data_IF_818927302710
#
_entry.id   IF_818927302710
#
_cell.length_a   1.000
_cell.length_b   1.000
_cell.length_c   1.000
_cell.angle_alpha   90.00
_cell.angle_beta   90.00
_cell.angle_gamma   90.00
#
_symmetry.space_group_name_H-M   'P 1'
#
loop_
_entity.id
_entity.type
_entity.pdbx_description
1 polymer ?
#
# COMPACT_ATOMS: atom_id res chain seq x y z
N UNK A 1 -23.66 4.37 6.00
CA UNK A 1 -22.76 5.39 4.99
C UNK A 1 -21.45 5.08 4.91
N UNK A 2 -21.12 4.59 3.69
CA UNK A 2 -20.25 3.77 2.90
C UNK A 2 -20.05 4.64 1.40
N UNK A 3 -18.94 6.14 1.72
CA UNK A 3 -18.48 6.22 0.40
C UNK A 3 -17.58 7.69 0.44
N UNK A 4 -17.19 7.56 1.65
CA UNK A 4 -16.36 8.98 2.19
C UNK A 4 -15.06 8.65 1.35
N UNK A 5 -14.29 9.67 1.45
CA UNK A 5 -13.38 9.97 0.92
C UNK A 5 -12.23 10.92 1.04
N UNK A 6 -10.97 10.54 1.64
CA UNK A 6 -10.26 11.76 2.10
C UNK A 6 -9.18 11.95 0.85
N UNK A 7 -9.26 13.10 0.74
CA UNK A 7 -8.14 13.78 -0.61
C UNK A 7 -7.24 14.92 0.10
N UNK A 8 -5.85 14.56 -0.37
CA UNK A 8 -4.26 15.29 0.27
C UNK A 8 -5.08 16.98 -0.43
N UNK A 9 -4.89 17.92 0.35
CA UNK A 9 -4.68 19.14 -0.20
C UNK A 9 -3.12 19.54 0.07
N UNK A 10 -2.50 20.09 -1.41
CA UNK A 10 -1.07 20.43 -1.17
C UNK A 10 -0.61 21.73 -1.56
N UNK A 11 0.14 22.51 -0.56
CA UNK A 11 0.17 23.94 -0.58
C UNK A 11 1.05 24.11 -2.00
N UNK A 12 1.20 24.73 -2.80
CA UNK A 12 1.76 26.04 -3.68
C UNK A 12 2.06 27.34 -3.90
N UNK A 13 2.93 27.85 -4.14
CA UNK A 13 2.75 28.64 -5.23
C UNK A 13 2.34 29.26 -6.17
N UNK A 14 2.68 28.34 -7.39
CA UNK A 14 1.95 28.73 -8.41
C UNK A 14 0.72 27.05 -9.15
N UNK A 15 -0.51 27.02 -9.50
CA UNK A 15 -1.23 25.92 -9.59
C UNK A 15 -0.91 26.37 -11.25
N UNK A 16 -0.08 26.68 -11.82
CA UNK A 16 -0.11 26.48 -13.47
C UNK A 16 1.07 25.60 -13.14
N UNK A 17 2.07 25.90 -12.62
CA UNK A 17 3.65 25.32 -12.69
C UNK A 17 3.60 24.10 -12.33
N UNK A 18 2.08 23.36 -11.10
CA UNK A 18 1.41 22.62 -10.33
C UNK A 18 0.93 21.28 -11.46
N UNK A 19 0.37 22.68 -12.02
CA UNK A 19 -0.82 21.76 -13.18
C UNK A 19 0.00 20.93 -14.22
N UNK A 20 0.94 21.78 -14.65
CA UNK A 20 2.03 21.53 -16.19
C UNK A 20 2.28 20.38 -15.81
N UNK A 21 3.44 20.42 -14.61
CA UNK A 21 4.00 19.45 -13.93
C UNK A 21 3.13 18.03 -13.37
N UNK A 22 2.34 18.34 -13.21
CA UNK A 22 1.21 16.76 -13.02
C UNK A 22 0.82 16.12 -14.42
N UNK A 23 0.32 17.28 -15.53
CA UNK A 23 -0.21 16.64 -16.59
C UNK A 23 1.09 16.34 -17.47
N UNK A 24 2.42 16.39 -17.17
CA UNK A 24 3.20 15.89 -17.70
C UNK A 24 3.50 14.30 -17.53
N UNK A 25 3.24 13.97 -16.19
CA UNK A 25 3.17 13.09 -15.54
C UNK A 25 1.89 11.87 -15.59
N UNK A 26 1.16 12.46 -16.57
CA UNK A 26 0.00 11.81 -17.12
C UNK A 26 -1.06 11.94 -16.30
N UNK A 27 -1.36 12.90 -15.37
CA UNK A 27 -2.75 13.16 -14.31
C UNK A 27 -3.51 13.91 -15.92
N UNK A 28 -4.85 14.37 -15.52
CA UNK A 28 -5.88 15.22 -16.14
C UNK A 28 -5.74 16.29 -15.10
N UNK A 29 -6.13 17.40 -15.43
CA UNK A 29 -6.59 18.59 -14.68
C UNK A 29 -8.35 18.41 -14.62
N UNK A 30 -9.10 18.48 -13.43
CA UNK A 30 -10.30 17.98 -13.46
C UNK A 30 -11.03 19.16 -12.90
N UNK A 31 -10.27 20.84 -11.94
CA UNK A 31 -10.73 21.78 -11.98
C UNK A 31 -9.69 22.71 -11.53
N UNK A 32 -9.88 23.65 -12.18
CA UNK A 32 -9.21 24.70 -12.05
C UNK A 32 -9.77 25.72 -11.35
N UNK A 33 -9.57 27.04 -10.36
CA UNK A 33 -9.68 28.31 -9.47
C UNK A 33 -8.52 29.36 -9.63
N UNK A 34 -8.54 30.27 -9.83
CA UNK A 34 -7.88 31.06 -9.51
C UNK A 34 -8.55 32.49 -8.21
N UNK A 35 -9.61 32.24 -8.33
CA UNK A 35 -9.81 33.36 -7.98
C UNK A 35 -11.38 33.41 -6.79
N UNK A 36 -12.00 33.28 -5.88
CA UNK A 36 -11.06 34.47 -4.58
C UNK A 36 -9.75 33.18 -4.34
N UNK A 37 -9.85 32.13 -4.20
CA UNK A 37 -8.29 31.31 -3.85
C UNK A 37 -7.80 30.86 -4.69
N UNK A 38 -6.63 30.20 -5.25
CA UNK A 38 -5.95 29.80 -6.37
C UNK A 38 -6.08 28.23 -6.02
N UNK A 39 -6.95 27.78 -6.71
CA UNK A 39 -7.20 25.99 -6.29
C UNK A 39 -6.89 25.36 -7.66
N UNK A 40 -6.39 24.44 -7.48
CA UNK A 40 -6.27 23.08 -8.65
C UNK A 40 -6.54 21.66 -8.23
N UNK A 41 -7.49 20.78 -9.33
CA UNK A 41 -7.35 19.30 -8.49
C UNK A 41 -6.78 18.46 -9.79
N UNK A 42 -5.88 17.66 -9.47
CA UNK A 42 -5.90 16.62 -10.82
C UNK A 42 -6.21 15.25 -10.46
N UNK A 43 -6.44 14.44 -11.77
CA UNK A 43 -6.55 13.21 -11.58
C UNK A 43 -6.05 12.10 -12.04
N UNK A 44 -5.34 10.82 -11.97
CA UNK A 44 -4.83 10.08 -12.55
C UNK A 44 -5.56 8.54 -11.71
N UNK A 45 -6.29 7.98 -12.58
CA UNK A 45 -7.08 6.73 -12.07
C UNK A 45 -7.94 7.33 -11.10
N UNK A 46 -7.53 6.55 -10.45
CA UNK A 46 -7.78 6.59 -8.43
C UNK A 46 -7.02 7.61 -7.69
N UNK A 47 -6.24 8.21 -8.05
CA UNK A 47 -5.28 8.97 -7.62
C UNK A 47 -5.96 10.50 -7.57
N UNK A 48 -6.44 11.29 -6.88
CA UNK A 48 -6.79 12.39 -6.51
C UNK A 48 -5.92 13.33 -5.73
N UNK A 49 -5.43 14.41 -5.80
CA UNK A 49 -4.70 15.18 -5.61
C UNK A 49 -4.92 16.49 -5.84
N UNK A 50 -5.29 17.41 -5.08
CA UNK A 50 -5.91 19.04 -4.80
C UNK A 50 -4.70 19.77 -4.28
N UNK A 51 -4.57 20.77 -5.16
CA UNK A 51 -3.84 21.62 -4.37
C UNK A 51 -4.10 23.28 -4.17
N UNK A 52 -3.49 24.13 -3.05
CA UNK A 52 -4.13 25.12 -3.01
C UNK A 52 -2.68 26.31 -3.01
N UNK A 53 -3.11 27.31 -3.43
CA UNK A 53 -2.09 28.22 -3.71
C UNK A 53 -1.78 29.36 -2.40
N UNK A 54 -0.63 29.58 -2.05
CA UNK A 54 -0.52 30.73 -1.13
C UNK A 54 0.39 31.71 -1.27
N UNK A 55 -0.09 33.08 -1.55
CA UNK A 55 0.86 33.89 -1.66
C UNK A 55 2.18 33.71 -1.04
N UNK A 56 3.43 34.12 -1.82
CA UNK A 56 5.16 34.34 -0.66
C UNK A 56 5.36 32.68 -0.62
N UNK A 57 4.85 31.97 -1.02
CA UNK A 57 5.06 30.28 -0.14
C UNK A 57 6.53 29.86 -0.61
N UNK A 58 7.59 29.43 -0.26
CA UNK A 58 8.74 28.76 -0.85
C UNK A 58 8.20 27.70 -0.56
N UNK A 59 8.50 26.76 -1.77
CA UNK A 59 8.71 25.37 -1.89
C UNK A 59 9.91 24.60 -1.09
N UNK A 60 11.01 24.98 -0.96
CA UNK A 60 12.10 24.80 -0.30
C UNK A 60 11.77 24.83 1.54
N UNK A 61 10.82 25.73 1.73
CA UNK A 61 10.61 25.22 3.62
C UNK A 61 9.04 24.55 3.37
N UNK A 62 8.38 23.35 2.32
CA UNK A 62 7.30 22.39 2.45
C UNK A 62 7.79 21.61 3.47
N UNK A 63 6.95 21.55 4.39
CA UNK A 63 6.94 20.03 5.22
C UNK A 63 5.78 19.59 4.83
N UNK A 64 4.98 19.69 3.43
CA UNK A 64 3.94 18.56 3.04
C UNK A 64 4.22 17.52 2.50
N UNK A 65 3.38 16.42 2.71
CA UNK A 65 3.73 15.19 2.18
C UNK A 65 1.86 14.44 2.11
N UNK A 66 2.06 13.91 1.30
CA UNK A 66 0.74 12.78 0.83
C UNK A 66 1.44 11.20 0.61
N UNK A 67 0.71 9.81 0.75
CA UNK A 67 1.09 8.75 0.40
C UNK A 67 0.15 8.45 -0.45
N UNK A 68 0.46 7.57 -1.68
CA UNK A 68 0.32 7.00 -2.55
C UNK A 68 0.40 5.63 -2.05
N UNK A 69 -0.80 4.84 -2.34
CA UNK A 69 -0.40 3.54 -2.20
C UNK A 69 -0.62 2.70 -3.79
N UNK A 70 0.31 1.94 -4.55
CA UNK A 70 -0.08 1.83 -5.32
C UNK A 70 0.19 -0.11 -5.31
N UNK A 71 -0.39 -0.91 -6.24
CA UNK A 71 -0.51 -2.31 -6.39
C UNK A 71 0.64 -2.48 -6.66
N UNK A 72 1.54 -1.70 -7.84
CA UNK A 72 2.87 -1.59 -8.23
C UNK A 72 3.49 -0.25 -8.33
N UNK A 73 4.14 0.71 -7.63
CA UNK A 73 4.76 1.31 -7.70
C UNK A 73 5.83 1.24 -8.75
N UNK A 74 6.39 0.60 -9.38
CA UNK A 74 7.56 0.44 -10.38
C UNK A 74 6.64 1.30 -11.09
N UNK A 75 5.28 0.62 -11.55
CA UNK A 75 4.22 0.91 -13.31
C UNK A 75 4.34 2.50 -13.18
N UNK A 76 4.27 2.70 -12.14
CA UNK A 76 3.49 4.77 -11.62
C UNK A 76 4.96 5.25 -11.78
N UNK A 77 6.43 4.29 -11.35
CA UNK A 77 7.28 5.21 -11.58
C UNK A 77 8.60 5.45 -13.04
N UNK A 78 7.42 4.36 -13.94
CA UNK A 78 7.91 4.28 -15.37
C UNK A 78 7.03 4.91 -16.03
N UNK A 79 5.93 5.23 -15.62
CA UNK A 79 4.97 6.40 -16.48
C UNK A 79 5.48 7.51 -16.45
N UNK A 80 5.74 7.78 -14.73
CA UNK A 80 6.46 9.39 -14.70
C UNK A 80 7.90 9.76 -15.12
N UNK A 81 8.70 8.22 -15.01
CA UNK A 81 9.81 8.51 -15.77
C UNK A 81 10.10 8.95 -17.28
N UNK A 82 8.71 8.40 -17.56
CA UNK A 82 8.70 8.36 -19.47
C UNK A 82 8.05 9.77 -19.50
N UNK A 83 7.09 10.83 -18.42
CA UNK A 83 6.54 11.80 -18.91
C UNK A 83 7.93 12.80 -18.90
N UNK A 84 8.61 12.45 -17.61
CA UNK A 84 9.48 13.88 -17.12
C UNK A 84 10.97 13.82 -18.72
N UNK A 85 10.73 12.25 -19.07
CA UNK A 85 12.15 12.01 -20.50
C UNK A 85 11.24 12.87 -21.67
N UNK A 86 9.90 12.79 -21.97
CA UNK A 86 9.30 13.75 -22.91
C UNK A 86 9.84 15.04 -23.11
N UNK A 87 9.55 15.57 -21.70
CA UNK A 87 9.49 16.96 -21.42
C UNK A 87 10.61 17.39 -21.36
N UNK A 88 11.29 16.89 -20.07
CA UNK A 88 12.80 17.45 -19.70
C UNK A 88 14.25 16.50 -20.70
N UNK A 89 14.09 15.81 -21.35
CA UNK A 89 15.07 14.64 -21.88
C UNK A 89 15.70 13.55 -20.58
N UNK A 90 15.05 14.36 -19.37
CA UNK A 90 16.29 12.96 -18.32
C UNK A 90 14.40 13.18 -16.74
N UNK A 91 15.07 12.28 -16.25
CA UNK A 91 14.38 12.28 -15.32
C UNK A 91 15.44 12.91 -13.75
N UNK A 92 14.02 14.34 -13.31
CA UNK A 92 14.64 15.05 -12.72
C UNK A 92 15.23 14.48 -11.68
N UNK A 93 16.48 14.50 -10.79
CA UNK A 93 16.73 13.51 -9.92
C UNK A 93 17.25 14.22 -8.35
N UNK A 94 17.49 15.83 -9.01
CA UNK A 94 17.88 16.67 -7.68
C UNK A 94 17.13 18.55 -7.71
N UNK A 95 16.75 18.39 -6.73
CA UNK A 95 16.20 20.39 -6.60
C UNK A 95 14.99 20.29 -6.50
N UNK A 96 14.31 21.07 -6.87
CA UNK A 96 12.43 21.45 -7.03
C UNK A 96 11.90 21.45 -8.16
N UNK A 97 11.36 20.68 -9.03
CA UNK A 97 10.95 19.25 -8.57
C UNK A 97 12.08 17.96 -9.09
N UNK A 98 11.63 17.17 -8.67
CA UNK A 98 12.69 15.67 -8.55
C UNK A 98 11.74 14.77 -7.78
N UNK A 99 12.29 13.52 -8.47
CA UNK A 99 11.86 12.06 -8.21
C UNK A 99 13.05 11.02 -8.29
N UNK A 100 13.22 10.50 -6.85
CA UNK A 100 14.23 9.39 -6.71
C UNK A 100 14.46 8.32 -7.68
N UNK A 101 15.20 7.44 -7.55
CA UNK A 101 15.29 6.19 -8.20
C UNK A 101 14.17 5.00 -7.39
N UNK A 102 13.57 4.28 -7.85
CA UNK A 102 12.79 3.36 -7.18
C UNK A 102 13.41 2.00 -6.71
N UNK A 103 12.95 1.76 -5.16
CA UNK A 103 13.49 0.91 -4.48
C UNK A 103 12.36 -0.37 -4.38
N UNK A 104 12.78 -1.02 -3.13
CA UNK A 104 11.56 -2.70 -2.53
C UNK A 104 10.49 -1.35 -2.51
N UNK A 105 10.52 -0.83 -1.62
CA UNK A 105 9.98 0.17 -0.79
C UNK A 105 8.96 1.13 -1.70
N UNK A 106 9.53 1.47 -2.57
CA UNK A 106 8.95 2.63 -3.38
C UNK A 106 9.74 3.60 -3.96
N UNK A 107 9.15 5.20 -4.07
CA UNK A 107 10.01 6.12 -4.63
C UNK A 107 9.44 7.16 -3.87
N UNK A 108 9.65 8.31 -4.11
CA UNK A 108 9.32 9.81 -3.74
C UNK A 108 9.18 10.69 -4.77
N UNK A 109 8.14 11.77 -4.84
CA UNK A 109 8.73 12.44 -5.95
C UNK A 109 8.77 13.27 -4.85
N UNK A 110 9.04 14.75 -5.70
CA UNK A 110 8.92 16.23 -4.60
C UNK A 110 8.72 17.07 -5.84
N UNK A 111 7.09 17.84 -5.64
CA UNK A 111 6.90 18.49 -6.93
C UNK A 111 6.88 19.97 -6.83
N UNK A 112 6.62 20.58 -7.86
CA UNK A 112 7.01 22.45 -7.80
C UNK A 112 6.71 23.19 -6.45
N UNK A 113 5.64 22.77 -5.83
CA UNK A 113 5.27 22.92 -4.51
C UNK A 113 6.08 22.52 -3.31
N UNK A 114 7.21 21.72 -3.17
CA UNK A 114 8.36 21.30 -2.94
C UNK A 114 7.34 20.23 -1.60
N UNK A 115 6.33 19.71 -2.21
CA UNK A 115 5.46 18.65 -1.30
C UNK A 115 6.35 17.07 -1.37
N UNK A 116 6.05 16.05 -0.19
CA UNK A 116 6.64 14.86 -0.54
C UNK A 116 5.87 13.87 -1.10
N UNK A 117 5.59 13.64 -2.18
CA UNK A 117 4.49 12.48 -2.83
C UNK A 117 5.33 11.38 -2.49
N UNK A 118 5.06 10.33 -1.52
CA UNK A 118 5.94 9.14 -1.69
C UNK A 118 4.53 8.10 -2.50
N UNK A 119 5.31 7.40 -3.13
CA UNK A 119 4.54 6.44 -3.90
C UNK A 119 5.13 4.92 -2.93
N UNK A 120 4.13 4.12 -2.73
CA UNK A 120 4.61 3.12 -1.90
C UNK A 120 3.71 1.73 -2.23
N UNK A 121 3.96 0.71 -2.07
CA UNK A 121 3.31 -0.69 -2.67
C UNK A 121 2.49 -0.17 -1.25
N UNK A 122 0.90 -0.76 -1.49
CA UNK A 122 -0.19 -0.22 -1.30
C UNK A 122 -0.19 -1.57 -0.35
N UNK A 123 -0.49 -1.07 0.89
CA UNK A 123 -0.27 -1.91 2.16
C UNK A 123 -1.60 -2.86 2.39
N UNK A 124 -1.09 -4.11 1.25
CA UNK A 124 -2.47 -5.05 1.73
C UNK A 124 -2.48 -5.35 2.79
N UNK A 125 -3.53 -5.08 3.65
CA UNK A 125 -3.88 -5.51 4.59
C UNK A 125 -3.73 -7.31 4.33
N UNK A 126 -2.48 -7.58 4.72
CA UNK A 126 -2.46 -8.92 4.85
C UNK A 126 -4.10 -9.72 5.63
N UNK A 127 -4.81 -9.94 4.21
CA UNK A 127 -5.75 -10.91 4.65
C UNK A 127 -5.20 -11.44 6.06
N UNK A 128 -5.70 -11.04 7.36
CA UNK A 128 -5.26 -11.52 8.85
C UNK A 128 -5.96 -13.14 7.94
N UNK A 129 -4.92 -13.83 7.50
CA UNK A 129 -5.44 -14.86 6.77
C UNK A 129 -6.17 -16.01 7.47
N UNK A 130 -7.22 -15.58 6.80
CA UNK A 130 -8.18 -16.07 7.14
C UNK A 130 -8.11 -17.77 7.35
N UNK A 131 -7.08 -18.20 6.58
CA UNK A 131 -6.10 -19.07 6.49
C UNK A 131 -4.80 -19.65 7.64
N UNK A 132 -4.98 -18.74 9.00
CA UNK A 132 -4.07 -19.41 9.59
C UNK A 132 -4.08 -20.49 10.52
N UNK A 133 -5.03 -20.96 11.06
CA UNK A 133 -5.82 -22.52 11.20
C UNK A 133 -5.68 -23.57 9.91
N UNK A 134 -5.89 -23.25 8.72
CA UNK A 134 -5.64 -23.42 7.49
C UNK A 134 -3.97 -24.50 7.50
N UNK A 135 -3.30 -23.09 7.30
CA UNK A 135 -1.57 -23.26 7.38
C UNK A 135 -1.45 -23.91 8.49
N UNK A 136 -1.64 -24.03 9.58
CA UNK A 136 -1.26 -24.93 10.46
C UNK A 136 -1.25 -26.35 10.59
N UNK A 137 -2.91 -26.46 10.23
CA UNK A 137 -3.24 -27.82 9.72
C UNK A 137 -2.52 -28.63 8.40
N UNK A 138 -2.67 -28.22 7.47
CA UNK A 138 -1.63 -28.57 6.10
C UNK A 138 -0.05 -28.59 7.00
N UNK A 139 0.66 -27.84 7.78
CA UNK A 139 2.20 -28.14 8.03
C UNK A 139 1.40 -29.30 9.74
N UNK A 140 0.95 -29.54 10.07
CA UNK A 140 0.65 -30.39 11.30
C UNK A 140 0.47 -32.03 10.51
N UNK A 141 -0.43 -32.10 9.40
CA UNK A 141 -0.53 -33.33 8.29
C UNK A 141 0.70 -33.21 7.82
N UNK A 142 1.53 -32.55 7.21
CA UNK A 142 2.84 -33.45 6.90
C UNK A 142 3.71 -33.59 7.55
N UNK A 143 3.72 -32.83 8.95
CA UNK A 143 5.02 -32.94 10.02
C UNK A 143 4.34 -34.54 10.61
N UNK A 144 3.36 -34.92 10.73
CA UNK A 144 2.80 -36.33 11.16
C UNK A 144 3.10 -37.26 10.46
N UNK A 145 2.86 -37.47 8.73
CA UNK A 145 3.67 -38.07 8.06
C UNK A 145 4.96 -38.30 8.00
N UNK A 146 5.72 -37.51 8.75
CA UNK A 146 7.30 -37.68 9.28
C UNK A 146 7.09 -38.39 10.55
N UNK A 147 7.92 -39.96 10.28
CA UNK A 147 8.59 -40.73 11.37
C UNK A 147 8.99 -40.44 12.81
N UNK A 148 7.74 -40.08 13.71
CA UNK A 148 7.94 -39.61 15.37
C UNK A 148 7.74 -38.26 15.66
N UNK A 149 7.10 -37.18 14.75
CA UNK A 149 6.89 -35.94 15.21
C UNK A 149 5.68 -35.71 15.00
N UNK A 150 4.43 -36.55 15.23
CA UNK A 150 2.61 -36.58 15.63
C UNK A 150 2.65 -35.82 16.57
N UNK A 151 4.00 -35.89 17.91
CA UNK A 151 3.58 -35.01 18.90
C UNK A 151 3.57 -33.84 18.69
N UNK A 152 4.60 -33.25 17.77
CA UNK A 152 5.04 -32.01 17.66
C UNK A 152 3.83 -31.45 17.07
N UNK A 153 3.46 -32.44 15.85
CA UNK A 153 2.34 -31.86 15.05
C UNK A 153 1.23 -31.43 15.77
N UNK A 154 0.55 -32.61 16.63
CA UNK A 154 -0.07 -31.75 17.82
C UNK A 154 0.04 -30.83 18.72
N UNK A 155 1.37 -30.46 18.93
CA UNK A 155 1.20 -29.15 19.55
C UNK A 155 1.27 -27.87 18.57
N UNK A 156 1.45 -28.11 17.67
CA UNK A 156 1.13 -26.69 16.80
C UNK A 156 0.08 -26.50 16.31
N UNK A 157 -0.67 -27.70 16.26
CA UNK A 157 -2.16 -27.36 15.40
C UNK A 157 -3.05 -26.85 16.90
N UNK A 158 -2.94 -27.55 17.88
CA UNK A 158 -3.14 -26.97 19.15
C UNK A 158 -3.28 -25.32 19.65
N UNK A 159 -1.70 -25.00 19.63
CA UNK A 159 -1.26 -23.85 19.64
C UNK A 159 -1.96 -22.83 18.22
N UNK A 160 -2.08 -23.30 17.15
CA UNK A 160 -3.21 -22.92 16.34
C UNK A 160 -4.30 -22.39 16.43
N UNK A 161 -5.21 -23.20 17.27
CA UNK A 161 -6.55 -23.48 17.31
C UNK A 161 -6.97 -22.29 18.76
N UNK A 162 -5.87 -22.13 19.60
CA UNK A 162 -6.22 -21.39 20.27
C UNK A 162 -5.87 -19.83 20.22
N UNK A 163 -5.02 -19.88 19.11
CA UNK A 163 -4.63 -18.17 18.47
C UNK A 163 -5.69 -17.57 17.24
N UNK A 164 -5.75 -18.32 16.59
CA UNK A 164 -6.93 -17.97 15.70
C UNK A 164 -8.70 -18.13 15.58
N UNK A 165 -8.66 -17.05 16.69
CA UNK A 165 -10.21 -17.21 17.17
C UNK A 165 -11.05 -17.04 16.07
N UNK A 166 -10.81 -15.88 15.34
CA UNK A 166 -11.67 -15.74 14.21
C UNK A 166 -11.88 -16.68 12.87
N UNK A 167 -11.11 -17.82 12.76
CA UNK A 167 -11.01 -18.86 12.07
C UNK A 167 -12.95 -19.06 11.79
N UNK A 168 -13.17 -19.91 10.47
CA UNK A 168 -14.03 -20.20 9.99
C UNK A 168 -14.60 -21.36 10.58
N UNK A 169 -15.92 -21.47 11.13
CA UNK A 169 -16.46 -22.83 11.58
C UNK A 169 -15.99 -24.11 10.41
N UNK A 170 -15.43 -23.75 9.15
CA UNK A 170 -15.33 -24.94 8.18
C UNK A 170 -14.22 -25.29 8.96
N UNK A 171 -12.91 -23.85 8.57
CA UNK A 171 -11.57 -24.23 9.30
C UNK A 171 -11.38 -24.40 10.72
N UNK A 172 -11.98 -24.79 11.61
CA UNK A 172 -12.24 -25.06 12.50
C UNK A 172 -12.56 -26.67 12.84
N UNK A 173 -13.79 -27.14 12.61
CA UNK A 173 -13.88 -28.31 12.00
C UNK A 173 -13.00 -28.99 11.37
N UNK A 174 -12.19 -28.79 10.38
CA UNK A 174 -11.01 -29.58 9.93
C UNK A 174 -9.72 -29.57 10.82
N UNK A 175 -9.51 -28.52 11.31
CA UNK A 175 -8.40 -28.89 12.60
C UNK A 175 -8.66 -29.77 13.71
N UNK A 176 -9.95 -29.54 14.71
CA UNK A 176 -10.44 -30.24 15.59
C UNK A 176 -10.59 -32.09 14.68
N UNK A 177 -11.26 -32.34 13.61
CA UNK A 177 -11.28 -33.22 13.27
C UNK A 177 -9.66 -33.88 13.22
N UNK A 178 -8.61 -33.75 12.96
CA UNK A 178 -7.47 -34.19 12.58
C UNK A 178 -6.48 -34.09 14.08
N UNK A 179 -6.78 -32.82 14.93
CA UNK A 179 -6.59 -32.85 15.97
C UNK A 179 -6.96 -34.16 16.80
N UNK A 180 -8.35 -34.40 16.63
CA UNK A 180 -8.64 -35.89 17.29
C UNK A 180 -7.97 -37.15 16.50
N UNK A 181 -7.71 -37.23 15.53
CA UNK A 181 -6.71 -38.36 14.79
C UNK A 181 -5.47 -38.51 15.41
N UNK A 182 -4.72 -37.38 15.29
CA UNK A 182 -3.25 -37.42 16.32
C UNK A 182 -2.84 -38.10 17.45
N UNK A 183 -4.37 -37.31 18.63
CA UNK A 183 -4.85 -37.72 19.73
C UNK A 183 -4.90 -39.43 19.67
N UNK A 184 -5.58 -40.06 18.74
CA UNK A 184 -5.93 -41.06 18.77
C UNK A 184 -4.05 -41.96 18.09
N UNK A 185 -3.85 -41.13 17.23
CA UNK A 185 -2.42 -41.96 16.91
C UNK A 185 -1.29 -42.63 18.27
N UNK A 186 -1.50 -41.14 19.37
CA UNK A 186 -0.47 -40.99 19.99
C UNK A 186 -0.78 -41.37 21.38
N UNK A 187 -2.03 -42.42 21.26
CA UNK A 187 -3.23 -42.65 22.57
C UNK A 187 -3.34 -41.85 23.83
N UNK A 188 -3.61 -40.72 23.09
CA UNK A 188 -3.98 -39.76 24.23
C UNK A 188 -5.71 -39.80 24.47
N UNK A 189 -6.36 -40.15 25.09
CA UNK A 189 -7.57 -39.79 25.17
C UNK A 189 -8.26 -38.27 25.19
N UNK A 190 -9.24 -38.04 24.36
CA UNK A 190 -9.88 -36.38 24.59
C UNK A 190 -10.26 -36.40 25.87
#
# INVERSE_FOLDING_TARGET
MANEVTIPLLPCASIDEVAEFYVMLGFTVTYRQYRPNAYLTVRREEINLHFFGIPGYEPERSYSSCLIQAEDPRELYEAFAHGMRAVYGKVLLTGIPRMTRPRRDGFLVVDPGGNWVRVVPAVREREQTRNGLTRALRNAVTLAGSHGAERQALKILEGALAREVHASEEERASALEFRAELMERLGLRS
#
